data_IF_482332283927
#
_entry.id   IF_482332283927
#
_cell.length_a   1.000
_cell.length_b   1.000
_cell.length_c   1.000
_cell.angle_alpha   90.00
_cell.angle_beta   90.00
_cell.angle_gamma   90.00
#
_symmetry.space_group_name_H-M   'P 1'
#
loop_
_entity.id
_entity.type
_entity.pdbx_description
1 polymer ?
#
# COMPACT_ATOMS: atom_id res chain seq x y z
N UNK A 1 -19.92 6.87 9.84
CA UNK A 1 -20.31 6.03 7.99
C UNK A 1 -19.09 5.61 8.30
N UNK A 2 -19.03 4.18 7.77
CA UNK A 2 -18.68 3.13 7.27
C UNK A 2 -17.38 3.37 6.22
N UNK A 3 -16.18 3.08 6.09
CA UNK A 3 -15.52 2.92 5.07
C UNK A 3 -15.48 1.45 4.06
N UNK A 4 -15.43 1.82 2.87
CA UNK A 4 -15.78 0.78 1.69
C UNK A 4 -14.44 0.98 0.74
N UNK A 5 -14.10 -0.30 0.38
CA UNK A 5 -13.26 -0.67 -0.55
C UNK A 5 -13.36 -1.33 -2.04
N UNK A 6 -14.09 -0.43 -3.00
CA UNK A 6 -13.83 -1.51 -4.71
C UNK A 6 -12.52 -0.86 -5.51
N UNK A 7 -12.45 -1.91 -6.03
CA UNK A 7 -11.98 -2.00 -7.71
C UNK A 7 -12.30 -0.41 -7.76
N UNK A 8 -10.88 0.35 -8.23
CA UNK A 8 -11.32 1.50 -9.17
C UNK A 8 -11.19 1.51 -10.76
N UNK A 9 -11.60 2.13 -11.45
CA UNK A 9 -11.88 2.74 -12.80
C UNK A 9 -11.19 3.74 -13.26
N UNK A 10 -11.15 3.71 -14.48
CA UNK A 10 -10.58 5.13 -15.40
C UNK A 10 -10.94 6.19 -14.70
N UNK A 11 -12.28 6.62 -14.31
CA UNK A 11 -12.62 7.20 -13.90
C UNK A 11 -12.36 8.27 -12.36
N UNK A 12 -11.59 6.74 -11.76
CA UNK A 12 -10.91 7.25 -10.32
C UNK A 12 -9.42 7.92 -10.35
N UNK A 13 -9.08 7.96 -11.87
CA UNK A 13 -7.72 7.98 -11.72
C UNK A 13 -7.32 9.03 -11.57
N UNK A 14 -7.73 10.42 -11.87
CA UNK A 14 -7.30 12.35 -10.98
C UNK A 14 -7.55 11.56 -9.93
N UNK A 15 -8.87 11.16 -9.00
CA UNK A 15 -8.85 11.42 -7.62
C UNK A 15 -7.54 10.60 -6.96
N UNK A 16 -7.21 9.59 -7.65
CA UNK A 16 -6.56 8.69 -6.94
C UNK A 16 -4.43 9.76 -6.83
N UNK A 17 -4.37 10.11 -7.99
CA UNK A 17 -3.39 10.89 -8.37
C UNK A 17 -3.47 11.64 -7.39
N UNK A 18 -4.51 12.75 -7.11
CA UNK A 18 -4.83 13.68 -6.14
C UNK A 18 -4.03 13.09 -4.80
N UNK A 19 -4.88 12.24 -3.85
CA UNK A 19 -4.57 11.64 -2.86
C UNK A 19 -3.54 11.18 -2.95
N UNK A 20 -2.89 10.55 -3.79
CA UNK A 20 -1.20 9.97 -3.38
C UNK A 20 -0.19 11.52 -3.63
N UNK A 21 -0.72 12.46 -4.20
CA UNK A 21 0.35 14.13 -4.48
C UNK A 21 -0.39 14.57 -3.02
N UNK A 22 -1.01 14.38 -2.35
CA UNK A 22 -1.52 15.29 -1.33
C UNK A 22 -0.72 14.45 0.13
N UNK A 23 -0.32 13.03 0.03
CA UNK A 23 0.03 12.23 0.85
C UNK A 23 1.66 12.12 0.73
N UNK A 24 2.27 12.19 -0.74
CA UNK A 24 3.41 12.67 -1.19
C UNK A 24 4.13 14.28 -0.60
N UNK A 25 3.58 15.12 -1.09
CA UNK A 25 3.47 16.59 -0.09
C UNK A 25 3.43 16.76 1.28
N UNK A 26 3.15 16.21 1.82
CA UNK A 26 2.59 15.94 3.85
C UNK A 26 3.70 15.18 4.15
N UNK A 27 4.24 14.19 3.68
CA UNK A 27 5.56 13.61 3.78
C UNK A 27 7.08 13.92 3.70
N UNK A 28 7.30 15.06 2.84
CA UNK A 28 7.81 15.92 2.40
C UNK A 28 8.22 16.99 3.56
N UNK A 29 7.07 17.78 4.00
CA UNK A 29 7.10 18.37 5.13
C UNK A 29 7.70 18.06 6.27
N UNK A 30 7.61 16.33 6.35
CA UNK A 30 8.32 15.91 7.70
C UNK A 30 10.09 15.34 6.78
N UNK A 31 10.68 16.06 5.78
CA UNK A 31 11.67 15.33 5.43
C UNK A 31 11.93 13.85 4.65
N UNK A 32 10.55 13.23 4.51
CA UNK A 32 10.97 12.07 4.10
C UNK A 32 10.07 12.11 2.90
N UNK A 33 11.22 11.72 2.27
CA UNK A 33 10.88 11.32 0.62
C UNK A 33 10.67 10.06 0.47
N UNK A 34 9.50 9.84 -0.15
CA UNK A 34 8.91 8.11 -0.11
C UNK A 34 8.55 8.09 -1.74
N UNK A 35 7.94 9.14 -2.26
CA UNK A 35 7.41 8.80 -3.61
C UNK A 35 7.33 10.14 -4.00
N UNK A 36 6.95 10.24 -5.42
CA UNK A 36 7.14 11.20 -6.38
C UNK A 36 6.33 12.28 -6.16
N UNK A 37 6.73 14.04 -6.37
CA UNK A 37 5.97 15.34 -6.71
C UNK A 37 4.64 14.45 -6.80
N UNK A 38 4.48 13.92 -8.45
CA UNK A 38 3.65 13.24 -9.10
C UNK A 38 3.77 11.93 -9.68
N UNK A 39 2.70 11.27 -9.02
CA UNK A 39 2.39 9.73 -9.48
C UNK A 39 2.22 9.69 -10.86
N UNK A 40 3.14 9.04 -12.15
CA UNK A 40 2.72 8.45 -12.89
C UNK A 40 1.34 7.80 -13.66
N UNK A 41 0.39 8.23 -14.01
CA UNK A 41 -1.26 7.92 -14.69
C UNK A 41 -0.42 6.51 -15.00
N UNK A 42 0.16 6.21 -16.18
CA UNK A 42 1.10 5.24 -16.91
C UNK A 42 1.01 3.63 -15.25
N UNK A 43 1.66 4.26 -14.27
CA UNK A 43 1.52 3.15 -13.05
C UNK A 43 0.28 2.73 -12.81
N UNK A 44 -0.14 3.90 -12.34
CA UNK A 44 -2.12 3.11 -11.86
C UNK A 44 -2.45 2.69 -12.95
N UNK A 45 -2.51 3.15 -14.29
CA UNK A 45 -3.33 2.12 -15.49
C UNK A 45 -2.71 0.86 -15.57
N UNK A 46 -1.23 0.56 -15.27
CA UNK A 46 -1.14 -0.55 -15.32
C UNK A 46 -1.96 -1.84 -14.34
N UNK A 47 -1.78 -0.80 -13.07
CA UNK A 47 -2.60 -1.94 -11.82
C UNK A 47 -4.06 -1.82 -11.81
N UNK A 48 -4.55 -0.86 -12.86
CA UNK A 48 -5.94 -1.05 -13.07
C UNK A 48 -6.19 -2.09 -13.76
N UNK A 49 -5.07 -2.51 -14.95
CA UNK A 49 -5.65 -3.40 -16.36
C UNK A 49 -5.39 -4.52 -15.25
N UNK A 50 -4.28 -5.00 -14.32
CA UNK A 50 -4.53 -6.44 -13.75
C UNK A 50 -5.08 -6.39 -12.18
N UNK A 51 -6.67 -5.46 -12.20
CA UNK A 51 -7.10 -5.09 -11.59
C UNK A 51 -7.14 -5.42 -9.66
N UNK A 52 -5.66 -4.45 -9.39
CA UNK A 52 -5.25 -4.41 -8.65
C UNK A 52 -5.34 -2.70 -7.51
N UNK A 53 -6.16 -2.35 -8.52
CA UNK A 53 -5.83 -0.23 -7.87
C UNK A 53 -7.20 -0.75 -7.15
N UNK A 54 -7.17 0.15 -6.57
CA UNK A 54 -8.63 -0.15 -5.47
C UNK A 54 -8.94 1.46 -4.77
N UNK A 55 -10.37 1.86 -4.55
CA UNK A 55 -10.68 3.12 -4.20
C UNK A 55 -10.74 2.97 -3.06
N UNK A 56 -10.74 3.62 -1.46
CA UNK A 56 -10.86 3.55 -0.18
C UNK A 56 -12.17 4.86 -0.56
N UNK A 57 -13.40 4.61 -0.12
CA UNK A 57 -14.62 5.55 -0.37
C UNK A 57 -15.02 5.64 1.33
N UNK A 58 -15.43 6.78 1.61
CA UNK A 58 -16.22 6.98 3.19
C UNK A 58 -17.55 7.98 2.32
N UNK A 59 -18.25 7.05 2.53
CA UNK A 59 -20.18 7.76 1.57
C UNK A 59 -19.33 7.97 0.30
N UNK A 60 -19.95 8.76 -0.79
CA UNK A 60 -19.58 8.53 -2.07
C UNK A 60 -18.11 10.07 -2.13
N UNK A 61 -17.69 9.52 -1.38
CA UNK A 61 -16.11 10.83 -1.15
C UNK A 61 -15.07 9.82 -1.31
N UNK A 62 -13.95 10.07 -2.01
CA UNK A 62 -12.96 8.88 -1.79
C UNK A 62 -11.85 9.32 -0.70
N UNK A 63 -11.88 8.77 -0.27
CA UNK A 63 -10.86 8.75 1.23
C UNK A 63 -9.43 8.52 1.25
N UNK A 64 -9.09 7.36 0.02
CA UNK A 64 -8.22 7.10 -0.17
C UNK A 64 -7.83 6.16 -1.48
N UNK A 65 -6.90 5.41 -1.40
CA UNK A 65 -6.18 4.41 -2.49
C UNK A 65 -5.54 3.53 -2.01
N UNK A 66 -5.43 2.30 -2.56
CA UNK A 66 -4.80 0.82 -2.10
C UNK A 66 -4.36 0.43 -3.24
N UNK A 67 -3.54 -0.50 -3.66
CA UNK A 67 -3.09 -1.45 -4.90
C UNK A 67 -2.54 -2.31 -3.87
N UNK A 68 -3.21 -3.63 -3.83
CA UNK A 68 -3.22 -5.08 -3.54
C UNK A 68 -2.86 -5.86 -4.84
N UNK A 69 -1.36 -6.68 -5.00
CA UNK A 69 -0.80 -7.39 -5.80
C UNK A 69 -0.73 -8.50 -5.16
N UNK A 70 -0.35 -9.64 -6.55
CA UNK A 70 -0.27 -11.13 -6.17
C UNK A 70 0.93 -11.46 -6.57
N UNK A 71 1.79 -10.83 -7.24
CA UNK A 71 3.20 -10.99 -7.55
C UNK A 71 3.77 -9.68 -7.19
N UNK A 72 5.13 -9.99 -6.68
CA UNK A 72 6.13 -8.56 -6.41
C UNK A 72 7.25 -9.12 -6.50
N UNK A 73 8.10 -9.13 -7.86
CA UNK A 73 8.97 -10.03 -8.09
C UNK A 73 10.47 -9.11 -7.57
N UNK A 74 10.19 -7.74 -7.32
CA UNK A 74 11.19 -6.74 -7.13
C UNK A 74 11.60 -7.14 -5.59
N UNK A 75 10.74 -7.40 -4.64
CA UNK A 75 11.22 -7.03 -3.38
C UNK A 75 10.86 -8.45 -3.05
N UNK A 76 10.10 -9.71 -3.31
CA UNK A 76 9.46 -10.82 -2.74
C UNK A 76 10.14 -11.91 -3.82
N UNK A 77 10.69 -11.64 -5.12
CA UNK A 77 11.29 -12.60 -5.54
C UNK A 77 10.02 -13.81 -6.09
N UNK A 78 9.75 -14.57 -6.46
CA UNK A 78 9.25 -15.78 -6.91
C UNK A 78 8.00 -16.21 -5.48
N UNK A 79 7.54 -15.25 -4.59
CA UNK A 79 6.94 -15.52 -3.74
C UNK A 79 4.99 -15.96 -4.08
N UNK A 80 4.71 -16.81 -3.53
CA UNK A 80 3.56 -16.96 -4.30
C UNK A 80 1.96 -17.19 -3.12
N UNK A 81 2.49 -17.48 -1.82
CA UNK A 81 1.89 -17.61 -0.80
C UNK A 81 0.88 -16.43 -0.05
N UNK A 82 1.07 -15.04 -0.76
CA UNK A 82 1.51 -13.65 -0.14
C UNK A 82 0.41 -12.45 -0.73
N UNK A 83 0.08 -11.91 -0.60
CA UNK A 83 -0.65 -10.57 -1.01
C UNK A 83 0.39 -9.61 -0.83
N UNK A 84 0.58 -8.36 -1.63
CA UNK A 84 1.70 -7.26 -1.45
C UNK A 84 0.83 -6.08 -1.74
N UNK A 85 0.88 -5.36 -0.17
CA UNK A 85 0.05 -4.21 -0.12
C UNK A 85 0.95 -2.79 -0.51
N UNK A 86 0.48 -2.33 -2.08
CA UNK A 86 1.19 -1.54 -2.03
C UNK A 86 0.46 0.22 -2.05
N UNK A 87 1.31 1.91 -2.40
CA UNK A 87 0.93 2.74 -2.32
C UNK A 87 -0.46 2.81 -1.75
N UNK A 88 -0.59 2.57 -0.01
CA UNK A 88 -1.47 2.99 0.61
C UNK A 88 -1.44 4.22 1.03
N UNK A 89 -2.79 4.95 0.66
CA UNK A 89 -2.81 6.21 0.66
C UNK A 89 -3.91 7.00 1.46
N UNK A 90 -4.35 7.50 2.44
CA UNK A 90 -5.63 7.90 3.32
C UNK A 90 -5.30 9.26 3.29
N UNK A 91 -6.73 9.96 2.90
CA UNK A 91 -6.35 11.51 2.83
C UNK A 91 -6.67 12.07 4.36
N UNK A 92 -5.83 13.04 4.71
CA UNK A 92 -5.98 13.10 6.09
C UNK A 92 -7.48 13.87 6.50
N UNK A 93 -7.84 14.12 5.72
CA UNK A 93 -9.76 14.28 6.24
C UNK A 93 -10.19 13.08 6.95
N UNK A 94 -9.73 12.10 6.35
CA UNK A 94 -9.93 10.72 7.14
C UNK A 94 -9.65 9.72 7.66
N UNK A 95 -8.54 10.50 8.52
CA UNK A 95 -7.29 9.90 9.27
C UNK A 95 -7.99 8.90 9.94
N UNK A 96 -7.27 8.02 9.83
CA UNK A 96 -8.05 6.73 10.43
C UNK A 96 -8.52 5.32 9.74
N UNK A 97 -8.71 5.51 8.83
CA UNK A 97 -9.47 4.18 7.77
C UNK A 97 -8.62 3.62 7.33
N UNK A 98 -7.14 3.85 7.43
CA UNK A 98 -5.53 3.22 7.34
C UNK A 98 -5.88 1.55 7.88
N UNK A 99 -6.20 1.58 9.23
CA UNK A 99 -6.32 0.47 10.12
C UNK A 99 -7.41 -0.62 9.24
N UNK A 100 -9.01 0.24 8.89
CA UNK A 100 -9.91 -1.29 7.97
C UNK A 100 -9.45 -1.31 6.54
N UNK A 101 -8.31 -0.70 6.15
CA UNK A 101 -8.09 -1.14 4.87
C UNK A 101 -6.82 -1.87 4.69
N UNK A 102 -5.94 -1.90 5.85
CA UNK A 102 -5.21 -2.92 5.87
C UNK A 102 -6.15 -4.29 6.34
N UNK A 103 -6.84 -4.04 7.49
CA UNK A 103 -8.03 -5.33 7.52
C UNK A 103 -8.73 -5.98 5.98
N UNK A 104 -9.38 -5.57 5.36
CA UNK A 104 -9.68 -5.51 4.68
C UNK A 104 -9.00 -6.32 3.24
N UNK A 105 -7.76 -5.93 3.19
CA UNK A 105 -6.22 -6.62 2.38
C UNK A 105 -6.32 -8.14 3.18
N UNK A 106 -6.30 -7.86 4.55
CA UNK A 106 -5.79 -9.09 4.81
C UNK A 106 -7.05 -10.32 4.58
N UNK A 107 -8.48 -9.92 4.76
CA UNK A 107 -9.14 -10.76 4.59
C UNK A 107 -9.76 -10.79 2.85
N UNK A 108 -9.17 -10.51 1.86
CA UNK A 108 -8.82 -10.60 0.71
C UNK A 108 -7.63 -11.90 -0.12
N UNK A 109 -6.41 -11.45 0.54
CA UNK A 109 -5.46 -12.27 0.49
C UNK A 109 -5.77 -13.87 1.31
N UNK A 110 -6.91 -14.06 2.41
CA UNK A 110 -7.33 -15.27 2.91
C UNK A 110 -7.94 -15.82 1.64
N UNK A 111 -9.55 -15.16 1.07
CA UNK A 111 -9.87 -14.92 0.17
C UNK A 111 -9.58 -15.54 -1.29
N UNK A 112 -8.18 -15.52 -1.17
CA UNK A 112 -7.79 -15.87 -2.40
C UNK A 112 -6.31 -16.82 -1.93
N UNK A 113 -6.65 -17.68 -0.89
CA UNK A 113 -6.09 -18.50 -0.75
C UNK A 113 -4.87 -18.19 -0.09
N UNK A 114 -4.62 -17.44 0.46
CA UNK A 114 -3.34 -17.02 0.38
C UNK A 114 -2.69 -16.84 2.21
N UNK A 115 -1.73 -16.94 2.79
CA UNK A 115 -1.09 -16.66 3.69
C UNK A 115 -0.27 -15.92 4.88
N UNK A 116 -0.08 -14.99 3.69
CA UNK A 116 0.99 -13.99 3.79
C UNK A 116 -0.23 -12.23 3.28
N UNK A 117 -0.46 -11.10 4.45
CA UNK A 117 0.40 -10.13 3.79
C UNK A 117 1.99 -9.28 3.78
N UNK A 118 2.02 -8.77 2.47
CA UNK A 118 3.60 -8.67 2.48
C UNK A 118 3.30 -7.07 2.16
N UNK A 119 4.26 -6.15 2.92
CA UNK A 119 4.25 -4.54 2.32
C UNK A 119 6.32 -4.51 2.86
N UNK A 120 6.04 -3.15 1.77
CA UNK A 120 7.27 -2.53 1.98
C UNK A 120 6.88 -0.95 2.73
N UNK A 121 8.39 -0.69 3.39
CA UNK A 121 8.32 0.80 3.28
C UNK A 121 9.66 1.62 3.65
N UNK A 122 9.74 2.57 3.23
CA UNK A 122 10.93 3.53 3.47
C UNK A 122 11.82 2.89 4.67
N UNK A 123 12.64 2.29 4.61
CA UNK A 123 13.83 2.55 6.23
C UNK A 123 13.68 3.35 7.40
N UNK A 124 13.89 4.70 6.33
CA UNK A 124 14.15 5.61 7.56
C UNK A 124 12.54 5.95 7.73
N UNK A 125 11.40 5.60 7.40
CA UNK A 125 10.62 6.17 7.75
C UNK A 125 10.03 5.10 9.21
N UNK A 126 10.50 5.58 10.32
CA UNK A 126 10.24 5.32 11.29
C UNK A 126 8.93 5.15 12.16
N UNK A 127 8.19 6.14 11.76
CA UNK A 127 6.63 6.20 12.52
C UNK A 127 5.82 4.88 11.59
N UNK A 128 5.84 5.16 10.49
CA UNK A 128 5.23 4.23 9.24
C UNK A 128 5.70 2.26 10.24
N UNK A 129 7.11 2.36 9.77
CA UNK A 129 7.52 1.03 9.86
C UNK A 129 7.08 0.58 11.88
N UNK A 130 6.77 1.25 12.42
CA UNK A 130 5.91 1.40 14.36
C UNK A 130 4.03 1.14 14.13
N UNK A 131 3.67 1.67 12.32
CA UNK A 131 2.29 1.67 12.92
C UNK A 131 2.16 -0.25 11.98
N UNK A 132 2.95 -0.26 11.33
CA UNK A 132 2.65 -1.88 10.86
C UNK A 132 2.89 -2.74 12.09
N UNK A 133 3.80 -2.51 12.78
CA UNK A 133 4.58 -3.52 13.55
C UNK A 133 3.22 -3.35 14.53
N UNK A 134 2.57 -2.26 15.02
CA UNK A 134 1.28 -2.00 16.20
C UNK A 134 0.09 -2.46 15.50
N UNK A 135 0.28 -3.12 14.00
CA UNK A 135 -0.89 -4.07 13.15
C UNK A 135 -0.66 -5.56 13.44
N UNK A 136 0.37 -5.58 13.94
CA UNK A 136 1.16 -7.31 13.70
C UNK A 136 1.53 -7.68 12.69
N UNK A 137 2.87 -6.79 12.24
CA UNK A 137 3.47 -7.24 10.94
C UNK A 137 4.97 -7.48 11.57
N UNK A 138 5.54 -7.80 11.44
CA UNK A 138 7.05 -8.29 11.43
C UNK A 138 7.73 -8.25 10.36
N UNK A 139 9.09 -7.40 11.03
CA UNK A 139 10.24 -7.22 9.62
C UNK A 139 10.90 -8.10 9.29
N UNK A 140 11.22 -8.18 8.38
CA UNK A 140 11.58 -9.78 7.93
C UNK A 140 13.05 -9.39 7.18
N UNK A 141 12.95 -8.39 6.72
CA UNK A 141 14.83 -7.96 6.29
C UNK A 141 14.34 -6.52 5.99
N UNK A 142 15.12 -5.97 5.31
CA UNK A 142 16.16 -4.77 4.18
C UNK A 142 16.55 -5.36 2.61
N UNK A 143 16.08 -4.20 1.71
CA UNK A 143 16.83 -4.06 0.50
C UNK A 143 17.05 -2.65 0.27
N UNK A 144 18.06 -2.82 -0.56
CA UNK A 144 18.38 -1.57 -1.03
C UNK A 144 17.90 -1.37 -2.99
N UNK A 145 16.78 -0.50 -2.93
CA UNK A 145 16.59 -0.54 -4.42
C UNK A 145 16.79 0.17 -5.80
N UNK A 146 16.95 -0.15 -6.40
CA UNK A 146 17.75 0.88 -7.64
C UNK A 146 17.21 2.00 -7.70
N UNK A 147 18.27 2.76 -8.45
CA UNK A 147 18.62 4.42 -8.62
C UNK A 147 17.36 4.20 -9.65
N UNK A 148 16.38 5.30 -9.26
CA UNK A 148 15.68 5.75 -10.45
C UNK A 148 14.19 4.94 -10.66
N UNK A 149 13.98 4.12 -9.75
CA UNK A 149 12.78 3.29 -9.80
C UNK A 149 11.36 4.63 -10.16
N UNK A 150 10.51 4.19 -11.01
CA UNK A 150 8.89 5.03 -11.08
C UNK A 150 8.64 5.15 -9.69
N UNK A 151 8.28 4.40 -8.59
CA UNK A 151 8.18 4.27 -7.59
C UNK A 151 8.27 5.31 -6.40
N UNK A 152 9.69 5.67 -6.51
CA UNK A 152 10.53 6.44 -5.35
C UNK A 152 10.68 7.55 -5.93
N UNK A 153 10.82 8.79 -5.13
CA UNK A 153 11.33 9.92 -5.50
C UNK A 153 12.92 9.96 -5.22
N UNK A 154 13.82 8.90 -5.02
CA UNK A 154 15.01 8.98 -4.79
C UNK A 154 16.00 9.01 -5.85
N UNK A 155 16.57 10.40 -5.88
CA UNK A 155 17.62 10.15 -6.79
C UNK A 155 19.45 9.26 -6.61
N UNK A 156 18.74 8.95 -5.46
CA UNK A 156 19.97 7.77 -4.70
C UNK A 156 19.63 6.61 -4.59
N UNK A 157 20.43 5.72 -4.06
CA UNK A 157 20.62 4.40 -3.40
C UNK A 157 19.44 4.58 -2.19
N UNK A 158 18.29 3.87 -2.06
CA UNK A 158 16.82 3.95 -1.02
C UNK A 158 17.17 2.44 -0.26
N UNK A 159 16.85 2.61 0.79
CA UNK A 159 16.48 1.10 1.35
C UNK A 159 15.23 0.97 1.89
N UNK A 160 14.65 0.01 1.30
CA UNK A 160 13.19 -0.39 2.12
C UNK A 160 12.89 -1.44 3.44
N UNK A 161 12.28 -1.44 4.07
CA UNK A 161 12.20 -2.19 5.17
C UNK A 161 10.96 -3.50 4.55
N UNK A 162 11.03 -4.27 4.90
CA UNK A 162 10.56 -5.76 4.06
C UNK A 162 9.28 -5.99 5.65
N UNK A 163 8.04 -6.30 5.02
CA UNK A 163 7.23 -6.77 6.43
C UNK A 163 6.08 -7.65 6.09
N UNK A 164 5.96 -8.56 6.57
CA UNK A 164 5.01 -9.82 6.23
C UNK A 164 3.87 -9.71 7.73
N UNK A 165 3.34 -10.30 7.69
CA UNK A 165 1.69 -11.04 8.87
C UNK A 165 1.10 -12.02 8.22
N UNK A 166 1.63 -12.76 8.65
CA UNK A 166 0.85 -14.20 8.66
C UNK A 166 -0.68 -14.40 9.21
N UNK A 167 -1.15 -14.61 8.43
CA UNK A 167 -3.07 -15.00 8.40
C UNK A 167 -3.90 -16.12 8.53
N UNK A 168 -4.15 -15.75 9.94
CA UNK A 168 -5.48 -17.21 10.21
C UNK A 168 -6.73 -16.33 9.78
N UNK A 169 -7.17 -17.66 8.91
CA UNK A 169 -8.50 -17.40 8.04
C UNK A 169 -9.88 -17.00 9.50
N UNK A 170 -10.12 -16.29 9.04
CA UNK A 170 -11.42 -15.79 10.62
C UNK A 170 -12.57 -17.17 10.38
N UNK A 171 -12.09 -17.67 11.53
CA UNK A 171 -13.65 -18.39 11.28
C UNK A 171 -13.03 -20.07 12.38
N UNK A 172 -11.37 -20.20 12.28
CA UNK A 172 -11.05 -21.38 13.24
C UNK A 172 -10.69 -21.30 14.61
N UNK A 173 -12.03 -20.41 15.70
CA UNK A 173 -12.15 -20.58 16.62
C UNK A 173 -13.70 -21.35 16.49
N UNK A 174 -13.23 -22.77 17.30
CA UNK A 174 -13.95 -23.34 18.10
C UNK A 174 -14.77 -22.87 19.26
#
# INVERSE_FOLDING_TARGET
>A
MRADVRHATHNDIPGIVEVLGEASAWLRTRGIVQWPDQFPAQVLLASLAEQELYVVLRGDRMAGTVTLQWSDPMFWGDRNDAGFLHRLAISRQHAGAGRFVVSWAEDQVVAHGRRFLCLDTLSSNVRLRQYYEDLGFSAVGEMTGPVGHPHTAAHGAWKAALYEKLLTPRGAAR
#
